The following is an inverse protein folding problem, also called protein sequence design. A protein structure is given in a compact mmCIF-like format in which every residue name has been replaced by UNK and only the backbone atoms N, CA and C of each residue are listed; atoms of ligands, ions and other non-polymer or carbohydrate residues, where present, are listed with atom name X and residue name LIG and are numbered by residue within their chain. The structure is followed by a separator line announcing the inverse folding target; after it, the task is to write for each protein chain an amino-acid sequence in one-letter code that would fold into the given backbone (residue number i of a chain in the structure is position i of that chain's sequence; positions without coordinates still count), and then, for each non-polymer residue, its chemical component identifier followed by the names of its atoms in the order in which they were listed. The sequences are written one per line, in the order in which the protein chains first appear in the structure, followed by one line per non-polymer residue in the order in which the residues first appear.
data_IF_765552075601
#
_entry.id   IF_765552075601
#
_cell.length_a   1.000
_cell.length_b   1.000
_cell.length_c   1.000
_cell.angle_alpha   90.00
_cell.angle_beta   90.00
_cell.angle_gamma   90.00
#
_symmetry.space_group_name_H-M   'P 1'
#
loop_
_entity.id
_entity.type
_entity.pdbx_description
1 polymer ?
#
# COMPACT_ATOMS: atom_id res chain seq x y z
N UNK A 1 18.42 22.86 23.77
CA UNK A 1 18.07 22.96 22.17
C UNK A 1 17.38 21.53 21.64
N UNK A 2 18.86 20.62 21.71
CA UNK A 2 18.40 18.90 20.90
C UNK A 2 17.01 18.19 21.78
N UNK A 3 17.50 18.52 22.62
CA UNK A 3 16.24 17.74 23.68
C UNK A 3 14.62 18.76 23.38
N UNK A 4 14.93 20.56 22.98
CA UNK A 4 13.56 21.04 22.57
C UNK A 4 13.12 20.09 21.33
N UNK A 5 13.94 20.14 20.67
CA UNK A 5 13.65 19.34 18.87
C UNK A 5 12.93 17.85 19.27
N UNK A 6 13.89 17.49 19.71
CA UNK A 6 13.15 16.11 20.24
C UNK A 6 11.94 16.05 20.72
N UNK A 7 11.55 16.56 21.74
CA UNK A 7 10.06 17.01 22.61
C UNK A 7 9.13 17.16 21.53
N UNK A 8 9.96 18.52 20.86
CA UNK A 8 8.71 19.08 19.59
C UNK A 8 7.94 18.19 18.97
N UNK A 9 9.05 17.15 18.02
CA UNK A 9 8.86 16.17 17.09
C UNK A 9 7.84 15.01 18.14
N UNK A 10 8.18 14.71 19.54
CA UNK A 10 7.31 13.76 19.56
C UNK A 10 5.92 14.80 19.90
N UNK A 11 5.34 15.41 20.09
CA UNK A 11 4.24 16.20 20.15
C UNK A 11 3.99 16.19 18.75
N UNK A 12 4.84 16.81 18.15
CA UNK A 12 4.08 16.90 16.28
C UNK A 12 3.95 15.36 15.79
N UNK A 13 4.74 14.12 16.52
CA UNK A 13 3.84 12.87 16.02
C UNK A 13 3.13 12.95 16.52
N UNK A 14 2.48 12.32 17.85
CA UNK A 14 1.79 12.60 19.18
C UNK A 14 0.51 12.99 17.69
N UNK A 15 0.41 14.65 17.99
CA UNK A 15 -1.06 15.22 17.45
C UNK A 15 -1.20 14.36 15.77
N UNK A 16 0.16 14.40 15.07
CA UNK A 16 -0.29 13.47 13.99
C UNK A 16 -1.33 12.42 14.20
N UNK A 17 -0.49 11.14 14.72
CA UNK A 17 -1.22 9.70 15.29
C UNK A 17 -2.90 10.22 15.37
N UNK A 18 -3.64 11.33 16.49
CA UNK A 18 -4.68 11.56 16.92
C UNK A 18 -5.34 12.23 16.15
N UNK A 19 -4.55 13.05 15.41
CA UNK A 19 -5.42 13.79 13.87
C UNK A 19 -5.79 12.63 12.65
N UNK A 20 -5.36 11.45 12.53
CA UNK A 20 -5.09 10.57 11.60
C UNK A 20 -6.00 9.52 12.26
N UNK A 21 -6.59 9.27 13.53
CA UNK A 21 -7.23 8.64 13.87
C UNK A 21 -8.81 8.19 12.77
N UNK A 22 -9.10 6.90 12.75
CA UNK A 22 -9.91 6.77 11.35
C UNK A 22 -9.27 6.74 10.04
N UNK A 23 -8.64 7.10 10.16
CA UNK A 23 -7.69 7.39 8.35
C UNK A 23 -6.43 6.53 8.28
N UNK A 24 -6.64 5.86 6.96
CA UNK A 24 -5.51 4.75 6.59
C UNK A 24 -4.24 6.38 5.44
N UNK A 25 -2.89 5.68 6.68
CA UNK A 25 -2.01 6.83 6.71
C UNK A 25 -1.13 5.84 6.23
N UNK A 26 -0.07 5.74 4.67
CA UNK A 26 1.11 5.27 4.36
C UNK A 26 2.24 5.80 5.35
N UNK A 27 3.03 4.24 5.49
CA UNK A 27 4.08 4.52 6.54
C UNK A 27 5.72 4.77 5.78
N UNK A 28 6.59 5.05 5.72
CA UNK A 28 7.48 4.75 5.53
C UNK A 28 8.44 3.81 5.40
N UNK A 29 8.18 2.66 5.98
CA UNK A 29 8.41 1.44 6.01
C UNK A 29 7.41 0.10 5.40
N UNK A 30 7.85 -0.81 4.93
CA UNK A 30 7.02 -2.18 4.22
C UNK A 30 6.59 -2.89 5.54
N UNK A 31 5.14 -3.36 5.25
CA UNK A 31 4.70 -3.47 6.11
C UNK A 31 3.66 -4.84 6.09
N UNK A 32 3.38 -5.58 6.46
CA UNK A 32 2.10 -6.67 6.33
C UNK A 32 2.11 -7.19 7.70
N UNK A 33 0.44 -6.56 7.77
CA UNK A 33 -0.02 -7.44 8.91
C UNK A 33 -1.43 -7.86 8.49
N UNK A 34 -1.74 -9.48 9.33
CA UNK A 34 -2.92 -10.15 9.10
C UNK A 34 -3.96 -10.35 10.24
N UNK A 35 -4.67 -9.93 10.44
CA UNK A 35 -5.17 -9.80 11.75
C UNK A 35 -7.03 -10.35 11.69
N UNK A 36 -7.32 -10.76 12.94
CA UNK A 36 -8.46 -10.90 12.89
C UNK A 36 -9.87 -9.91 13.14
N UNK A 37 -10.43 -9.75 11.81
CA UNK A 37 -11.86 -8.69 12.19
C UNK A 37 -12.34 -9.49 12.74
N UNK A 38 -12.77 -8.78 14.08
CA UNK A 38 -14.36 -8.87 15.01
C UNK A 38 -15.12 -7.73 15.07
N UNK A 39 -16.69 -8.53 14.13
CA UNK A 39 -17.48 -8.28 14.13
C UNK A 39 -18.11 -7.18 13.78
N UNK A 40 -17.66 -7.15 12.04
CA UNK A 40 -17.93 -7.02 11.03
C UNK A 40 -18.68 -7.52 10.75
N UNK A 41 -20.02 -7.45 10.32
CA UNK A 41 -21.32 -7.50 10.37
C UNK A 41 -22.19 -8.84 10.97
N UNK A 42 -20.99 -9.32 12.10
CA UNK A 42 -21.42 -10.30 12.58
C UNK A 42 -20.88 -11.58 12.10
N UNK A 43 -19.69 -11.82 10.95
CA UNK A 43 -19.06 -12.85 10.10
C UNK A 43 -17.95 -13.33 10.91
N UNK A 44 -17.98 -14.37 11.66
CA UNK A 44 -16.48 -15.19 12.55
C UNK A 44 -15.23 -15.39 11.54
N UNK A 45 -15.77 -15.30 10.93
CA UNK A 45 -14.39 -15.83 9.92
C UNK A 45 -13.45 -14.37 8.82
N UNK A 46 -14.10 -13.30 9.29
CA UNK A 46 -13.85 -11.98 8.52
C UNK A 46 -12.33 -11.97 8.79
N UNK A 47 -11.19 -11.53 8.17
CA UNK A 47 -9.65 -11.24 8.40
C UNK A 47 -9.72 -9.71 8.01
N UNK A 48 -8.76 -8.80 8.68
CA UNK A 48 -8.14 -7.61 8.05
C UNK A 48 -6.86 -8.16 7.93
N UNK A 49 -6.49 -7.17 6.19
CA UNK A 49 -5.00 -7.45 5.87
C UNK A 49 -4.36 -5.88 5.97
N UNK A 50 -3.20 -5.48 6.29
CA UNK A 50 -3.19 -4.39 5.92
C UNK A 50 -1.53 -4.54 5.32
N UNK A 51 -1.23 -3.90 4.29
CA UNK A 51 -0.43 -3.74 3.13
C UNK A 51 0.50 -2.38 3.18
N UNK A 52 1.58 -1.97 3.75
CA UNK A 52 2.37 -0.62 3.68
C UNK A 52 3.44 -0.53 2.32
N UNK A 53 3.67 -0.24 1.23
CA UNK A 53 4.87 -0.66 0.29
C UNK A 53 4.98 0.45 -0.62
N UNK A 54 5.99 1.06 -1.16
CA UNK A 54 5.86 1.78 -2.15
C UNK A 54 4.99 1.44 -3.30
N UNK A 55 4.08 2.64 -4.05
CA UNK A 55 3.35 2.42 -4.85
C UNK A 55 3.73 2.20 -6.48
N UNK A 56 3.58 1.53 -6.76
CA UNK A 56 4.07 0.74 -8.57
C UNK A 56 2.22 0.49 -9.11
N UNK A 57 3.04 0.42 -10.52
CA UNK A 57 1.88 -0.20 -11.29
C UNK A 57 1.73 -1.52 -11.30
N UNK A 58 0.78 -1.87 -11.21
CA UNK A 58 0.53 -3.59 -11.02
C UNK A 58 0.07 -4.01 -10.01
N UNK A 59 0.09 -3.67 -8.95
CA UNK A 59 0.78 -3.88 -7.60
C UNK A 59 -0.91 -4.20 -7.09
N UNK A 60 -1.86 -3.13 -7.35
CA UNK A 60 -3.17 -3.81 -7.15
C UNK A 60 -3.76 -4.91 -7.78
N UNK A 61 -3.49 -5.25 -9.27
CA UNK A 61 -3.75 -6.32 -9.72
C UNK A 61 -3.03 -7.28 -9.14
N UNK A 62 -1.70 -7.44 -9.12
CA UNK A 62 -1.36 -8.51 -8.35
C UNK A 62 -2.14 -9.06 -7.22
N UNK A 63 -2.19 -7.97 -6.20
CA UNK A 63 -2.76 -8.18 -4.81
C UNK A 63 -4.12 -8.71 -5.08
N UNK A 64 -5.09 -8.66 -6.08
CA UNK A 64 -6.20 -8.67 -5.80
C UNK A 64 -6.20 -10.21 -6.95
N UNK A 65 -5.26 -10.61 -7.64
CA UNK A 65 -5.28 -12.04 -8.28
C UNK A 65 -4.81 -13.13 -6.98
N UNK A 66 -3.59 -12.49 -6.59
CA UNK A 66 -3.24 -13.36 -5.03
C UNK A 66 -4.50 -13.86 -4.10
N UNK A 67 -5.08 -12.91 -3.88
CA UNK A 67 -6.36 -12.81 -2.73
C UNK A 67 -7.19 -13.71 -3.26
N UNK A 68 -7.75 -13.42 -4.39
CA UNK A 68 -8.75 -14.23 -5.71
C UNK A 68 -8.45 -15.71 -5.38
N UNK A 69 -7.21 -16.30 -5.56
CA UNK A 69 -6.22 -17.15 -5.62
C UNK A 69 -6.35 -18.36 -4.46
N UNK A 70 -6.99 -17.27 -3.22
CA UNK A 70 -7.04 -18.32 -1.78
C UNK A 70 -8.37 -18.29 -1.82
N UNK A 71 -9.27 -17.87 -2.53
CA UNK A 71 -10.67 -17.71 -2.70
C UNK A 71 -11.51 -17.12 -1.47
N UNK A 72 -10.52 -15.55 -1.43
CA UNK A 72 -11.26 -14.63 -0.46
C UNK A 72 -11.55 -13.35 -1.64
N UNK A 73 -12.88 -13.16 -0.34
CA UNK A 73 -13.62 -11.87 -1.22
C UNK A 73 -13.09 -10.43 -0.12
N UNK A 74 -13.12 -9.43 -1.09
CA UNK A 74 -12.72 -8.33 -0.55
C UNK A 74 -13.99 -7.78 -0.14
N UNK A 75 -14.90 -7.29 0.78
CA UNK A 75 -15.51 -6.92 1.62
C UNK A 75 -15.50 -5.15 1.45
N UNK A 76 -14.55 -4.66 1.94
CA UNK A 76 -14.31 -3.45 2.18
C UNK A 76 -12.44 -3.44 2.02
N UNK A 77 -12.44 -2.18 1.10
CA UNK A 77 -10.78 -2.02 1.21
C UNK A 77 -10.53 -0.35 1.11
N UNK A 78 -9.73 0.39 1.81
CA UNK A 78 -9.31 1.54 1.75
C UNK A 78 -7.96 1.64 1.11
N UNK A 79 -7.52 2.50 0.19
CA UNK A 79 -6.55 2.45 0.04
C UNK A 79 -6.09 3.87 -0.39
N UNK A 80 -4.68 4.35 0.74
CA UNK A 80 -4.39 5.67 0.66
C UNK A 80 -2.85 5.97 0.03
N UNK A 81 -2.44 6.62 -0.54
CA UNK A 81 -1.45 6.97 -0.89
C UNK A 81 -0.85 8.27 -0.64
N UNK A 82 0.86 8.24 -0.52
CA UNK A 82 1.21 10.26 -0.02
C UNK A 82 2.57 9.85 -0.25
N UNK A 83 3.15 10.60 -1.17
CA UNK A 83 4.69 10.69 -1.45
C UNK A 83 5.31 9.27 -2.29
N UNK A 84 4.55 8.93 -2.69
CA UNK A 84 4.96 7.46 -3.46
C UNK A 84 4.61 6.18 -2.71
N UNK A 85 4.16 6.60 -1.32
CA UNK A 85 3.95 5.81 -0.78
C UNK A 85 2.39 4.74 -0.63
N UNK A 86 1.84 3.73 -0.84
CA UNK A 86 0.78 3.32 -0.41
C UNK A 86 0.61 2.43 0.79
N UNK A 87 -0.72 2.57 1.12
CA UNK A 87 -1.08 1.81 2.49
C UNK A 87 -2.26 1.09 1.89
N UNK A 88 -3.08 -0.15 2.07
CA UNK A 88 -4.11 -1.07 1.88
C UNK A 88 -4.45 -1.25 3.04
N UNK A 89 -5.63 -1.62 3.43
CA UNK A 89 -6.41 -2.07 4.39
C UNK A 89 -7.66 -2.74 3.72
N UNK A 90 -7.28 -4.23 3.88
CA UNK A 90 -8.70 -5.20 3.19
C UNK A 90 -9.17 -5.77 3.94
N UNK A 91 -10.20 -5.86 4.36
CA UNK A 91 -11.43 -6.71 5.03
C UNK A 91 -11.83 -7.87 4.33
N UNK A 92 -11.41 -8.71 4.31
CA UNK A 92 -12.00 -10.05 3.56
C UNK A 92 -12.61 -11.22 4.28
N UNK A 93 -13.19 -11.82 3.78
CA UNK A 93 -13.41 -12.97 3.81
C UNK A 93 -13.56 -14.27 3.18
N UNK A 94 -13.71 -15.26 3.29
CA UNK A 94 -13.44 -16.46 2.99
C UNK A 94 -14.67 -17.09 2.44
N UNK A 95 -14.68 -17.37 0.85
CA UNK A 95 -15.71 -17.73 -0.05
C UNK A 95 -16.71 -18.85 0.22
N UNK A 96 -15.63 -19.90 0.68
CA UNK A 96 -16.16 -21.29 1.38
C UNK A 96 -16.24 -20.72 2.42
N UNK A 97 -17.19 -21.64 3.55
CA UNK A 97 -17.70 -21.69 5.06
C UNK A 97 -16.18 -22.74 5.16
N UNK A 98 -15.57 -21.68 6.25
CA UNK A 98 -14.07 -22.28 7.26
C UNK A 98 -13.54 -21.19 7.85
N UNK A 99 -12.67 -21.46 8.67
CA UNK A 99 -11.62 -20.74 8.81
C UNK A 99 -10.64 -20.02 7.79
N UNK A 100 -9.90 -18.85 8.10
CA UNK A 100 -9.21 -18.20 6.71
C UNK A 100 -7.82 -18.62 7.76
N UNK A 101 -6.94 -18.86 7.14
CA UNK A 101 -5.81 -19.35 7.50
C UNK A 101 -4.91 -18.12 6.97
N UNK A 102 -4.50 -17.30 8.41
CA UNK A 102 -4.03 -15.79 8.43
C UNK A 102 -2.41 -16.35 7.86
N UNK A 103 -1.36 -17.42 7.92
CA UNK A 103 -0.40 -17.30 7.61
C UNK A 103 -0.24 -17.36 6.43
N UNK A 104 -1.21 -17.98 5.08
CA UNK A 104 -1.42 -18.09 3.85
C UNK A 104 -1.56 -16.91 3.20
N UNK A 105 -2.60 -16.46 4.37
CA UNK A 105 -2.79 -14.82 3.34
C UNK A 105 -1.67 -13.78 3.64
N UNK A 106 -0.90 -13.89 4.79
CA UNK A 106 0.28 -13.08 5.15
C UNK A 106 1.66 -13.88 4.38
N UNK A 107 1.67 -15.01 3.54
CA UNK A 107 2.90 -15.12 3.20
C UNK A 107 2.41 -14.69 1.60
N UNK A 108 0.87 -14.78 1.21
CA UNK A 108 0.50 -14.33 -0.05
C UNK A 108 0.94 -12.73 -0.36
N UNK A 109 0.82 -11.93 0.71
CA UNK A 109 0.73 -10.51 0.46
C UNK A 109 2.39 -10.31 0.98
N UNK A 110 3.54 -11.13 1.23
CA UNK A 110 4.48 -11.16 1.20
C UNK A 110 5.23 -11.40 -0.38
N UNK A 111 4.89 -11.98 -0.62
CA UNK A 111 5.02 -12.73 -2.02
C UNK A 111 5.33 -11.49 -3.17
N UNK A 112 3.58 -10.96 -3.16
CA UNK A 112 3.48 -9.77 -4.23
C UNK A 112 4.64 -8.81 -3.64
N UNK A 113 4.94 -8.34 -2.44
CA UNK A 113 5.69 -7.32 -2.12
C UNK A 113 6.93 -7.64 -2.57
N UNK A 114 7.87 -8.82 -2.39
CA UNK A 114 9.01 -9.20 -2.69
C UNK A 114 8.87 -8.93 -4.41
N UNK A 115 8.32 -9.43 -4.88
CA UNK A 115 8.18 -9.11 -6.52
C UNK A 115 8.27 -8.02 -7.45
N UNK A 116 7.71 -6.99 -6.16
CA UNK A 116 7.92 -5.76 -6.50
C UNK A 116 9.25 -5.06 -5.80
N UNK A 117 9.65 -5.00 -4.94
CA UNK A 117 10.56 -4.84 -4.63
C UNK A 117 12.07 -5.52 -5.17
N UNK A 118 12.28 -6.83 -6.29
CA UNK A 118 12.96 -6.95 -6.73
C UNK A 118 12.91 -6.71 -8.23
N UNK A 119 11.76 -6.34 -8.48
CA UNK A 119 12.18 -5.31 -9.79
C UNK A 119 12.25 -4.00 -9.29
N UNK A 120 12.12 -3.68 -8.35
CA UNK A 120 12.95 -2.36 -8.04
C UNK A 120 14.10 -2.01 -8.21
N UNK A 121 14.42 -3.02 -7.49
CA UNK A 121 16.67 -3.43 -7.47
C UNK A 121 16.54 -3.21 -9.00
N UNK A 122 16.25 -3.95 -9.79
CA UNK A 122 16.41 -4.32 -11.32
C UNK A 122 16.30 -2.80 -11.99
N UNK A 123 15.34 -1.87 -11.42
CA UNK A 123 14.77 -0.97 -12.36
C UNK A 123 15.88 -0.05 -11.70
N UNK A 124 16.60 0.07 -10.44
CA UNK A 124 17.39 1.10 -9.68
C UNK A 124 18.98 0.75 -10.95
N UNK A 125 19.43 -0.25 -11.25
CA UNK A 125 20.04 -0.63 -11.82
C UNK A 125 20.22 0.12 -13.46
N UNK A 126 19.22 0.76 -14.26
CA UNK A 126 18.87 1.21 -15.19
C UNK A 126 18.22 2.87 -14.52
N UNK A 127 17.79 2.92 -13.55
CA UNK A 127 17.69 4.32 -13.57
C UNK A 127 18.36 5.49 -13.81
N UNK A 128 19.70 5.56 -13.76
CA UNK A 128 20.77 6.14 -13.84
C UNK A 128 20.30 7.05 -15.32
N UNK A 129 20.04 6.24 -16.09
CA UNK A 129 19.78 6.66 -17.35
C UNK A 129 18.85 7.38 -17.67
N UNK A 130 17.62 7.11 -16.86
CA UNK A 130 16.22 7.76 -17.50
C UNK A 130 15.91 8.34 -16.63
N UNK A 131 16.37 9.07 -15.36
CA UNK A 131 16.32 9.69 -14.50
C UNK A 131 15.69 11.19 -15.45
N UNK A 132 16.70 11.26 -16.50
CA UNK A 132 16.61 12.86 -16.89
C UNK A 132 15.20 12.94 -17.77
N UNK A 133 14.91 12.09 -18.18
CA UNK A 133 13.64 12.17 -19.31
C UNK A 133 11.81 12.30 -18.50
N UNK A 134 12.02 11.96 -16.38
CA UNK A 134 10.99 12.31 -15.96
C UNK A 134 11.06 13.69 -16.29
N UNK A 135 11.65 14.29 -16.22
CA UNK A 135 11.65 16.07 -16.38
C UNK A 135 10.88 16.74 -17.32
N UNK A 136 10.96 16.58 -18.08
CA UNK A 136 10.78 16.48 -19.85
C UNK A 136 8.77 16.30 -19.97
N UNK A 137 8.20 15.17 -19.36
CA UNK A 137 7.08 14.49 -19.11
C UNK A 137 6.37 15.67 -18.58
N UNK A 138 6.44 16.33 -17.92
CA UNK A 138 5.38 17.38 -17.69
C UNK A 138 5.20 18.49 -18.87
N UNK A 139 5.91 18.75 -19.29
CA UNK A 139 5.66 19.74 -20.85
C UNK A 139 4.56 19.56 -21.14
N UNK A 140 4.11 19.24 -21.29
CA UNK A 140 3.28 18.36 -22.33
C UNK A 140 2.63 18.39 -21.87
N UNK A 141 3.15 18.69 -22.56
CA UNK A 141 2.69 18.39 -22.84
C UNK A 141 2.75 18.90 -23.47
N UNK A 142 2.46 19.19 -23.54
CA UNK A 142 2.07 19.27 -23.94
C UNK A 142 1.95 19.19 -24.50
N UNK A 143 2.00 19.88 -24.93
CA UNK A 143 2.06 19.58 -25.59
C UNK A 143 1.60 19.85 -25.97
N UNK A 144 1.87 20.40 -26.31
CA UNK A 144 1.06 19.82 -26.71
C UNK A 144 0.89 19.88 -26.98
N UNK A 145 0.98 20.52 -27.29
CA UNK A 145 1.27 19.57 -27.61
C UNK A 145 0.79 19.80 -27.72
N UNK A 146 0.60 20.21 -27.57
CA UNK A 146 -0.33 19.51 -27.88
C UNK A 146 -0.16 19.75 -28.21
N UNK A 147 0.04 20.07 -28.12
CA UNK A 147 -0.56 19.64 -28.55
C UNK A 147 -0.89 19.37 -28.23
N UNK A 148 -0.84 19.48 -28.42
CA UNK A 148 -1.27 18.64 -28.28
C UNK A 148 -1.32 18.52 -27.95
N UNK A 149 -1.50 18.88 -27.85
CA UNK A 149 -1.44 18.38 -27.72
C UNK A 149 -2.12 18.12 -26.99
N UNK A 150 -2.71 17.96 -26.94
CA UNK A 150 -3.06 17.69 -26.65
C UNK A 150 -4.08 16.82 -27.15
#
# INVERSE_FOLDING_TARGET
MLAEVISHMKELKRSAEEASDGFVIPMDFDEVIVEREDGFDGDPYSIRASLCCDFKPGLLSDLKQALSGLHLIIIRAEIATLGGRMKNVLVMTNRKEGEVNHSEVRQALRSVLDKFSGSQEFLLGTTFSNKRQRISIFNCSSSSSLGDVW
#
